data_IF_285776589476
#
_entry.id   IF_285776589476
#
_cell.length_a   1.000
_cell.length_b   1.000
_cell.length_c   1.000
_cell.angle_alpha   90.00
_cell.angle_beta   90.00
_cell.angle_gamma   90.00
#
_symmetry.space_group_name_H-M   'P 1'
#
loop_
_entity.id
_entity.type
_entity.pdbx_description
1 polymer ?
#
# COMPACT_ATOMS: atom_id res chain seq x y z
N UNK A 1 -16.52 -1.97 16.96
CA UNK A 1 -15.37 -3.29 16.41
C UNK A 1 -14.09 -2.46 16.41
N UNK A 2 -13.18 -2.83 17.01
CA UNK A 2 -11.55 -2.21 16.71
C UNK A 2 -11.40 -2.96 15.67
N UNK A 3 -10.90 -2.58 14.28
CA UNK A 3 -10.06 -3.15 13.44
C UNK A 3 -8.72 -3.62 13.92
N UNK A 4 -8.70 -4.96 13.65
CA UNK A 4 -7.87 -5.75 14.81
C UNK A 4 -6.38 -5.38 13.13
N UNK A 5 -4.89 -5.09 13.46
CA UNK A 5 -4.28 -4.84 12.48
C UNK A 5 -3.70 -6.12 12.99
N UNK A 6 -3.29 -7.13 12.09
CA UNK A 6 -2.96 -8.28 12.09
C UNK A 6 -1.58 -8.36 10.76
N UNK A 7 -0.16 -8.66 11.77
CA UNK A 7 1.10 -8.49 11.05
C UNK A 7 0.97 -10.14 10.58
N UNK A 8 1.34 -9.86 8.86
CA UNK A 8 1.29 -11.26 8.32
C UNK A 8 2.17 -11.53 7.96
N UNK A 9 3.73 -12.81 8.30
CA UNK A 9 4.77 -12.59 7.57
C UNK A 9 4.71 -13.16 6.27
N UNK A 10 5.50 -12.30 5.35
CA UNK A 10 5.21 -12.60 3.82
C UNK A 10 6.49 -12.97 3.55
N UNK A 11 6.98 -14.25 4.35
CA UNK A 11 8.53 -14.33 4.24
C UNK A 11 8.92 -14.60 2.48
N UNK A 12 7.99 -15.11 1.80
CA UNK A 12 7.88 -15.40 0.92
C UNK A 12 8.37 -14.66 -0.55
N UNK A 13 7.56 -13.62 -0.34
CA UNK A 13 7.48 -12.14 -1.46
C UNK A 13 8.69 -11.08 -0.74
N UNK A 14 8.96 -10.75 0.42
CA UNK A 14 9.96 -10.26 0.41
C UNK A 14 11.54 -10.95 0.08
N UNK A 15 11.84 -11.73 -0.09
CA UNK A 15 13.29 -12.39 -0.69
C UNK A 15 13.71 -11.45 -1.83
N UNK A 16 13.21 -10.74 -2.31
CA UNK A 16 13.34 -9.84 -3.52
C UNK A 16 13.80 -8.30 -3.29
N UNK A 17 13.53 -7.92 -1.85
CA UNK A 17 14.24 -6.76 -1.27
C UNK A 17 15.12 -7.08 -0.02
N UNK A 18 16.45 -6.08 -0.16
CA UNK A 18 17.34 -5.81 0.35
C UNK A 18 17.66 -5.69 1.38
N UNK A 19 16.56 -4.64 1.82
CA UNK A 19 15.97 -4.16 3.27
C UNK A 19 14.30 -5.18 3.09
N UNK A 20 13.40 -5.09 4.09
CA UNK A 20 12.21 -5.78 4.67
C UNK A 20 11.10 -3.98 4.71
N UNK A 21 10.66 -4.01 4.05
CA UNK A 21 9.42 -2.90 3.99
C UNK A 21 8.49 -3.27 5.36
N UNK A 22 8.15 -2.15 5.95
CA UNK A 22 6.84 -2.39 6.65
C UNK A 22 6.10 -2.81 6.16
N UNK A 23 4.66 -4.04 6.16
CA UNK A 23 3.46 -3.89 5.56
C UNK A 23 2.80 -4.46 6.76
N UNK A 24 1.52 -3.72 6.96
CA UNK A 24 0.40 -4.19 7.91
C UNK A 24 -0.79 -3.91 7.23
N UNK A 25 -1.75 -5.25 7.70
CA UNK A 25 -2.95 -5.69 7.44
C UNK A 25 -4.20 -4.68 8.24
N UNK A 26 -4.62 -3.95 7.74
CA UNK A 26 -6.08 -4.16 8.77
C UNK A 26 -7.36 -5.10 7.91
N UNK A 27 -7.51 -5.59 9.16
CA UNK A 27 -8.58 -6.61 8.79
C UNK A 27 -9.99 -6.24 9.70
N UNK A 28 -11.08 -5.37 8.65
CA UNK A 28 -12.50 -5.83 9.39
C UNK A 28 -12.68 -7.35 9.61
N UNK A 29 -13.41 -7.52 10.79
CA UNK A 29 -13.93 -9.17 11.08
C UNK A 29 -14.41 -9.53 9.63
N UNK A 30 -14.23 -10.42 8.75
CA UNK A 30 -14.21 -10.92 7.54
C UNK A 30 -14.87 -12.13 7.28
N UNK A 31 -15.84 -12.78 8.02
CA UNK A 31 -16.47 -14.09 7.64
C UNK A 31 -17.26 -14.43 6.09
N UNK A 32 -17.89 -12.80 5.58
CA UNK A 32 -18.96 -12.85 4.84
C UNK A 32 -19.59 -11.88 3.76
N UNK A 33 -18.13 -11.08 3.64
CA UNK A 33 -18.54 -10.01 2.29
C UNK A 33 -18.17 -10.38 0.95
N UNK A 34 -19.18 -10.19 -0.26
CA UNK A 34 -18.39 -11.05 -1.50
C UNK A 34 -17.65 -9.72 -2.24
N UNK A 35 -17.21 -8.76 -1.64
CA UNK A 35 -16.56 -7.83 -2.61
C UNK A 35 -15.15 -7.70 -1.56
N UNK A 36 -14.61 -8.31 -0.78
CA UNK A 36 -13.73 -8.27 -0.10
C UNK A 36 -12.48 -7.35 -0.52
N UNK A 37 -12.01 -7.35 -1.76
CA UNK A 37 -11.01 -6.61 -2.05
C UNK A 37 -10.41 -5.46 -1.59
N UNK A 38 -9.03 -5.40 -1.05
CA UNK A 38 -8.71 -4.50 -0.11
C UNK A 38 -8.53 -3.54 -0.87
N UNK A 39 -8.17 -2.24 -0.10
CA UNK A 39 -7.80 -1.24 -0.25
C UNK A 39 -6.27 -1.06 0.12
N UNK A 40 -5.27 -0.58 -1.14
CA UNK A 40 -3.63 -0.79 -1.09
C UNK A 40 -3.87 0.75 -0.43
N UNK A 41 -2.64 0.76 0.25
CA UNK A 41 -2.09 2.16 0.88
C UNK A 41 -0.47 1.85 0.81
N UNK A 42 0.13 3.01 0.13
CA UNK A 42 2.10 2.56 0.16
C UNK A 42 2.75 4.09 0.41
N UNK A 43 3.13 4.40 1.28
CA UNK A 43 4.01 5.21 1.79
C UNK A 43 5.54 4.96 1.42
N UNK A 44 6.30 5.66 1.90
CA UNK A 44 7.91 5.99 1.49
C UNK A 44 8.39 5.16 3.20
N UNK A 45 7.57 5.55 4.02
CA UNK A 45 7.82 5.35 5.35
C UNK A 45 6.38 4.75 6.41
N UNK A 46 6.50 5.70 7.59
CA UNK A 46 5.31 5.06 8.67
C UNK A 46 4.11 6.65 8.72
N UNK A 47 4.34 7.41 7.94
CA UNK A 47 3.46 8.88 8.30
C UNK A 47 2.37 8.62 7.65
N UNK A 48 2.00 7.36 6.68
CA UNK A 48 1.15 7.62 6.07
C UNK A 48 -0.07 6.28 7.21
N UNK A 49 0.76 5.93 7.91
CA UNK A 49 -0.35 5.06 9.07
C UNK A 49 -1.29 6.33 9.61
N UNK A 50 -1.55 7.46 9.78
CA UNK A 50 -2.59 8.23 10.57
C UNK A 50 -3.61 8.15 9.24
N UNK A 51 -3.46 8.43 7.69
CA UNK A 51 -3.89 8.36 6.59
C UNK A 51 -5.08 6.99 6.63
N UNK A 52 -4.15 5.78 7.08
CA UNK A 52 -4.43 4.22 6.94
C UNK A 52 -5.73 4.21 8.29
N UNK A 53 -5.12 4.83 9.55
CA UNK A 53 -6.10 4.55 10.69
C UNK A 53 -7.48 5.66 9.96
N UNK A 54 -7.12 6.72 10.04
CA UNK A 54 -8.37 8.04 9.44
C UNK A 54 -9.53 6.50 8.82
N UNK A 55 -8.41 6.34 7.32
CA UNK A 55 -9.92 5.27 6.78
C UNK A 55 -10.29 3.98 7.63
N UNK A 56 -9.80 3.27 8.03
CA UNK A 56 -10.60 2.74 9.40
C UNK A 56 -11.94 3.17 10.22
N UNK A 57 -11.92 4.51 10.70
CA UNK A 57 -12.79 5.03 11.40
C UNK A 57 -14.01 5.28 10.23
N UNK A 58 -13.31 6.06 9.03
CA UNK A 58 -14.76 6.15 8.22
C UNK A 58 -15.14 4.68 7.20
N UNK A 59 -14.50 3.77 7.18
CA UNK A 59 -15.20 3.04 6.26
C UNK A 59 -14.72 1.64 7.06
N UNK A 60 -15.08 1.38 8.33
CA UNK A 60 -14.65 0.53 9.12
C UNK A 60 -14.55 -1.28 8.60
N UNK A 61 -15.30 -1.57 7.66
CA UNK A 61 -15.53 -2.43 7.08
C UNK A 61 -15.14 -2.94 5.61
N UNK A 62 -13.92 -1.93 5.28
CA UNK A 62 -12.76 -1.98 4.30
C UNK A 62 -11.78 -3.02 4.95
N UNK A 63 -10.86 -3.81 3.99
CA UNK A 63 -9.96 -4.40 4.41
C UNK A 63 -8.48 -3.65 3.70
N UNK A 64 -7.57 -3.12 4.62
CA UNK A 64 -6.77 -2.25 4.05
C UNK A 64 -5.29 -3.23 4.16
N UNK A 65 -4.36 -2.64 3.30
CA UNK A 65 -3.05 -3.83 3.45
C UNK A 65 -2.40 -1.93 3.33
N UNK A 66 -1.41 -1.48 4.19
CA UNK A 66 -0.64 -0.74 4.25
C UNK A 66 0.62 -0.76 3.78
N UNK A 67 1.44 -0.39 2.76
CA UNK A 67 2.78 -0.84 2.88
C UNK A 67 3.79 0.27 2.53
N UNK A 68 4.71 0.23 3.73
CA UNK A 68 5.66 1.54 4.32
C UNK A 68 6.82 0.84 3.70
N UNK A 69 7.28 1.51 2.63
CA UNK A 69 8.86 1.27 2.20
C UNK A 69 9.86 2.04 2.91
N UNK A 70 10.00 1.54 4.36
CA UNK A 70 10.84 1.46 4.99
C UNK A 70 12.69 1.47 4.99
N UNK A 71 12.54 0.77 3.75
CA UNK A 71 13.75 0.25 3.02
C UNK A 71 14.63 1.29 2.60
N UNK A 72 13.81 2.14 1.85
CA UNK A 72 14.41 3.27 0.93
C UNK A 72 13.78 4.53 1.25
N UNK A 73 13.48 4.99 2.43
CA UNK A 73 13.24 5.93 2.97
C UNK A 73 14.86 7.07 3.42
N UNK A 74 14.41 8.48 3.05
CA UNK A 74 13.57 8.91 3.06
C UNK A 74 13.46 9.20 1.43
N UNK A 75 12.07 9.21 0.76
CA UNK A 75 12.14 9.58 -0.81
C UNK A 75 12.18 10.95 -1.23
N UNK A 76 11.99 11.79 -0.47
CA UNK A 76 12.10 13.22 -0.94
C UNK A 76 13.59 13.23 -1.57
N UNK A 77 14.88 12.24 -0.74
CA UNK A 77 16.21 13.03 -1.14
C UNK A 77 16.61 11.31 -2.58
N UNK A 78 15.58 11.11 -3.53
CA UNK A 78 15.44 10.09 -4.23
C UNK A 78 15.61 10.92 -5.33
N UNK A 79 15.87 10.13 -6.49
CA UNK A 79 15.49 10.63 -8.02
C UNK A 79 14.22 10.25 -8.42
N UNK A 80 13.80 10.86 -9.30
CA UNK A 80 12.04 10.39 -9.94
C UNK A 80 12.36 9.16 -10.41
N UNK A 81 13.26 8.58 -11.12
CA UNK A 81 13.56 7.52 -11.51
C UNK A 81 13.54 6.15 -10.97
N UNK A 82 13.86 6.64 -9.57
CA UNK A 82 14.15 5.30 -8.49
C UNK A 82 12.75 5.33 -7.51
N UNK A 83 11.91 6.59 -7.50
CA UNK A 83 10.31 6.86 -6.87
C UNK A 83 9.63 5.87 -7.66
N UNK A 84 10.11 6.17 -9.40
CA UNK A 84 9.37 5.70 -10.25
C UNK A 84 9.40 4.04 -9.84
N UNK A 85 10.21 3.40 -9.61
CA UNK A 85 10.94 2.31 -9.63
C UNK A 85 10.30 1.49 -8.60
N UNK A 86 10.27 1.92 -6.97
CA UNK A 86 9.89 1.32 -6.00
C UNK A 86 8.17 1.80 -6.21
N UNK A 87 7.87 2.56 -6.73
CA UNK A 87 6.24 3.06 -6.50
C UNK A 87 4.97 1.43 -7.61
N UNK A 88 6.36 1.11 -8.41
CA UNK A 88 5.43 0.51 -9.40
C UNK A 88 5.80 -1.37 -8.80
N UNK A 89 6.89 -1.30 -8.02
CA UNK A 89 7.03 -2.67 -7.60
C UNK A 89 6.39 -2.94 -6.01
N UNK A 90 5.93 -1.58 -5.50
CA UNK A 90 4.51 -1.73 -4.72
C UNK A 90 3.27 -1.71 -5.08
N UNK A 91 3.01 -1.43 -6.28
CA UNK A 91 1.68 -0.94 -7.11
C UNK A 91 1.88 -2.73 -7.63
N UNK A 92 2.45 -3.55 -8.30
CA UNK A 92 2.86 -4.81 -8.38
C UNK A 92 2.31 -5.66 -7.32
N UNK A 93 3.01 -5.60 -6.05
CA UNK A 93 2.41 -6.33 -4.82
C UNK A 93 1.13 -5.71 -4.49
N UNK A 94 0.37 -5.07 -4.35
CA UNK A 94 -0.85 -4.59 -4.13
C UNK A 94 -1.68 -5.10 -5.14
N UNK A 95 -1.68 -5.10 -6.44
CA UNK A 95 -2.50 -5.81 -7.38
C UNK A 95 -2.22 -7.35 -7.33
N UNK A 96 -1.14 -7.88 -7.01
CA UNK A 96 -1.24 -9.19 -6.51
C UNK A 96 -1.88 -9.62 -5.39
N UNK A 97 -2.46 -8.93 -4.81
CA UNK A 97 -3.60 -8.55 -3.53
C UNK A 97 -4.77 -8.35 -3.57
N UNK A 98 -4.95 -8.05 -5.13
CA UNK A 98 -6.36 -7.81 -5.98
C UNK A 98 -6.54 -6.70 -5.36
N UNK A 99 -5.96 -5.62 -5.08
CA UNK A 99 -6.48 -4.63 -4.40
C UNK A 99 -7.55 -3.67 -5.52
N UNK A 100 -8.43 -3.19 -4.61
CA UNK A 100 -9.56 -2.76 -5.74
C UNK A 100 -9.38 -1.15 -5.60
N UNK A 101 -8.64 -0.57 -4.66
CA UNK A 101 -7.93 0.91 -5.29
C UNK A 101 -6.50 0.97 -4.24
N UNK A 102 -5.86 1.86 -4.64
CA UNK A 102 -4.50 2.20 -5.10
C UNK A 102 -4.55 3.61 -4.05
N UNK A 103 -4.02 3.79 -2.90
CA UNK A 103 -4.09 5.19 -2.53
C UNK A 103 -2.81 5.50 -2.36
N UNK A 104 -1.44 6.47 -2.80
CA UNK A 104 -0.40 7.00 -2.64
C UNK A 104 -0.13 7.73 -1.69
N UNK A 105 0.06 7.89 -0.18
CA UNK A 105 0.01 8.22 0.62
C UNK A 105 1.37 9.14 0.90
N UNK A 106 2.06 9.48 0.06
CA UNK A 106 3.58 10.26 -0.37
C UNK A 106 3.33 10.83 -1.18
N UNK A 107 3.77 12.32 -0.25
CA UNK A 107 3.99 13.60 -1.65
C UNK A 107 5.09 13.43 -2.50
N UNK A 108 6.44 12.77 -2.42
CA UNK A 108 6.97 12.55 -3.25
C UNK A 108 6.94 11.17 -4.29
N UNK A 109 6.43 10.37 -3.47
CA UNK A 109 5.89 9.27 -5.09
C UNK A 109 4.83 9.79 -5.77
N UNK A 110 3.63 10.25 -5.15
CA UNK A 110 2.36 11.46 -5.71
C UNK A 110 3.09 12.23 -6.79
N UNK A 111 3.79 13.48 -6.51
CA UNK A 111 4.72 14.11 -7.37
C UNK A 111 5.16 13.13 -8.32
N UNK A 112 5.59 12.11 -8.34
CA UNK A 112 6.81 11.55 -9.15
C UNK A 112 6.43 10.19 -10.21
N UNK A 113 5.36 9.80 -9.37
CA UNK A 113 4.97 8.40 -9.41
C UNK A 113 3.30 8.11 -10.11
N UNK A 114 2.49 9.26 -9.76
CA UNK A 114 1.02 9.07 -9.98
C UNK A 114 0.87 8.60 -11.60
N UNK A 115 1.07 9.23 -12.39
CA UNK A 115 0.45 8.77 -13.69
C UNK A 115 0.97 7.56 -14.25
N UNK A 116 2.09 7.18 -14.01
CA UNK A 116 2.80 6.11 -14.20
C UNK A 116 2.11 5.01 -13.36
N UNK A 117 1.71 5.14 -12.36
CA UNK A 117 1.17 3.93 -11.43
C UNK A 117 -0.22 3.91 -11.66
N UNK A 118 -1.19 5.10 -12.50
CA UNK A 118 -2.29 5.08 -12.96
C UNK A 118 -2.35 4.54 -14.32
N UNK A 119 -1.18 4.54 -15.02
CA UNK A 119 -1.00 3.97 -16.55
C UNK A 119 -1.14 2.62 -16.02
N UNK A 120 0.12 2.29 -15.03
CA UNK A 120 0.24 0.44 -15.18
C UNK A 120 -1.02 -0.25 -14.17
N UNK A 121 -1.14 0.40 -13.58
CA UNK A 121 -3.00 -0.60 -12.97
C UNK A 121 -4.15 -0.15 -14.22
N UNK A 122 -4.18 0.62 -14.62
CA UNK A 122 -5.34 0.35 -15.82
C UNK A 122 -6.45 0.62 -15.22
N UNK A 123 -7.26 -0.63 -15.36
CA UNK A 123 -8.44 -0.29 -15.05
C UNK A 123 -8.77 -1.47 -13.88
N UNK A 124 -7.48 -2.04 -13.48
CA UNK A 124 -7.84 -3.43 -12.10
C UNK A 124 -7.99 -2.50 -11.16
N UNK A 125 -7.10 -1.71 -10.57
CA UNK A 125 -7.95 -1.01 -9.58
C UNK A 125 -7.95 0.48 -10.06
N UNK A 126 -8.45 1.82 -8.70
CA UNK A 126 -8.78 2.99 -9.14
C UNK A 126 -7.13 3.56 -8.03
N UNK A 127 -6.69 4.47 -8.61
CA UNK A 127 -5.41 5.28 -8.48
C UNK A 127 -6.18 6.64 -7.89
#
# INVERSE_FOLDING_TARGET
>A
MNPTAKMVKMSKWLRGFEKKPKITFFTANYEHMPNAAPIGIFDSGIGGLTLAHAITQVMPHENIIYFGDTAHLPYGDKSATSIQAYSLKICNFLMEKNCKLILIACNSASAAAYDLVKTYVGTKAIV
#
